data_IF_455553771067
#
_entry.id   IF_455553771067
#
_cell.length_a   1.000
_cell.length_b   1.000
_cell.length_c   1.000
_cell.angle_alpha   90.00
_cell.angle_beta   90.00
_cell.angle_gamma   90.00
#
_symmetry.space_group_name_H-M   'P 1'
#
loop_
_entity.id
_entity.type
_entity.pdbx_description
1 polymer ?
#
# COMPACT_ATOMS: atom_id res chain seq x y z
N UNK A 1 66.94 -11.46 -32.85
CA UNK A 1 66.48 -11.76 -32.00
C UNK A 1 65.50 -10.62 -31.72
N UNK A 2 64.17 -10.07 -32.12
CA UNK A 2 63.02 -9.32 -31.60
C UNK A 2 62.53 -9.95 -30.67
N UNK A 3 62.40 -9.78 -29.14
CA UNK A 3 61.57 -10.07 -28.57
C UNK A 3 59.97 -9.56 -28.80
N UNK A 4 58.90 -10.32 -28.84
CA UNK A 4 57.38 -10.17 -28.91
C UNK A 4 57.13 -9.59 -27.72
N UNK A 5 56.80 -8.29 -27.35
CA UNK A 5 55.97 -8.03 -26.13
C UNK A 5 54.50 -7.96 -26.48
N UNK A 6 53.32 -9.58 -25.58
CA UNK A 6 52.44 -9.32 -25.86
C UNK A 6 51.80 -8.52 -24.49
N UNK A 7 50.93 -7.48 -24.96
CA UNK A 7 49.94 -7.05 -24.47
C UNK A 7 49.03 -7.41 -23.76
N UNK A 8 48.75 -8.31 -22.23
CA UNK A 8 47.74 -8.57 -21.44
C UNK A 8 46.62 -7.47 -21.31
N UNK A 9 45.56 -7.07 -21.62
CA UNK A 9 44.69 -6.36 -21.44
C UNK A 9 44.20 -7.24 -19.90
N UNK A 10 44.15 -7.01 -19.03
CA UNK A 10 43.33 -7.00 -17.89
C UNK A 10 41.86 -6.49 -17.56
N UNK A 11 40.79 -7.64 -17.89
CA UNK A 11 39.51 -7.58 -17.95
C UNK A 11 39.57 -6.96 -16.39
N UNK A 12 39.09 -5.99 -15.82
CA UNK A 12 39.18 -5.67 -14.44
C UNK A 12 37.33 -6.13 -14.55
N UNK A 13 37.19 -7.12 -14.13
CA UNK A 13 35.17 -7.78 -13.54
C UNK A 13 35.28 -6.90 -12.42
N UNK A 14 34.75 -5.96 -12.61
CA UNK A 14 33.83 -5.33 -11.12
C UNK A 14 32.86 -6.29 -10.40
N UNK A 15 33.28 -7.29 -9.60
CA UNK A 15 32.23 -8.25 -8.85
C UNK A 15 31.85 -7.21 -8.33
N UNK A 16 30.28 -6.76 -8.79
CA UNK A 16 28.93 -5.94 -7.74
C UNK A 16 28.71 -7.11 -6.81
N UNK A 17 29.05 -7.42 -5.90
CA UNK A 17 28.67 -8.28 -4.82
C UNK A 17 27.44 -7.82 -4.35
N UNK A 18 26.38 -8.36 -4.76
CA UNK A 18 25.08 -8.33 -4.14
C UNK A 18 25.07 -9.47 -2.93
N UNK A 19 25.29 -8.14 -2.32
CA UNK A 19 25.05 -8.31 -0.31
C UNK A 19 23.39 -8.40 -0.45
N UNK A 20 23.02 -9.83 0.13
CA UNK A 20 21.48 -9.90 -0.03
C UNK A 20 21.56 -9.04 1.56
N UNK A 21 20.68 -7.94 1.50
CA UNK A 21 20.28 -7.13 2.68
C UNK A 21 19.37 -8.17 3.52
N UNK A 22 19.33 -8.02 4.94
CA UNK A 22 19.30 -8.74 5.97
C UNK A 22 16.88 -8.00 5.63
N UNK A 23 15.93 -8.84 5.90
CA UNK A 23 15.29 -8.45 6.02
C UNK A 23 15.08 -7.78 7.33
N UNK A 24 14.07 -6.66 7.19
CA UNK A 24 13.77 -5.98 8.52
C UNK A 24 13.14 -6.47 9.60
N UNK A 25 13.54 -6.76 10.63
CA UNK A 25 12.77 -7.63 11.84
C UNK A 25 12.29 -7.07 13.33
N UNK A 26 11.63 -7.00 13.41
CA UNK A 26 10.97 -6.69 14.71
C UNK A 26 10.84 -7.47 15.96
N UNK A 27 11.82 -6.74 17.23
CA UNK A 27 11.58 -7.47 18.49
C UNK A 27 10.29 -7.70 18.82
N UNK A 28 10.22 -9.27 19.75
CA UNK A 28 9.46 -9.79 20.18
C UNK A 28 8.14 -8.97 21.00
N UNK A 29 8.24 -7.66 21.63
CA UNK A 29 7.57 -6.88 22.45
C UNK A 29 6.53 -6.28 21.29
N UNK A 30 6.79 -6.48 20.17
CA UNK A 30 5.85 -5.19 19.04
C UNK A 30 4.66 -6.73 18.87
N UNK A 31 4.52 -7.62 19.15
CA UNK A 31 3.59 -8.53 19.06
C UNK A 31 3.12 -9.26 20.50
N UNK A 32 3.73 -9.30 21.83
CA UNK A 32 3.65 -9.59 22.63
C UNK A 32 2.54 -8.29 23.36
N UNK A 33 2.95 -7.19 23.31
CA UNK A 33 2.13 -6.04 23.37
C UNK A 33 1.66 -5.55 22.55
N UNK A 34 0.38 -5.13 22.75
CA UNK A 34 -0.65 -3.95 21.87
C UNK A 34 0.91 -2.75 21.21
N UNK A 35 0.69 -2.95 20.16
CA UNK A 35 1.65 -2.35 19.07
C UNK A 35 0.87 -1.74 18.01
N UNK A 36 0.95 -0.66 17.66
CA UNK A 36 0.59 -0.08 16.41
C UNK A 36 0.84 1.29 15.98
N UNK A 37 1.05 2.00 14.84
CA UNK A 37 1.04 3.48 14.67
C UNK A 37 1.72 3.36 13.80
N UNK A 38 2.62 4.45 13.09
CA UNK A 38 3.82 4.62 11.99
C UNK A 38 4.74 3.88 12.17
N UNK A 39 5.49 3.18 11.23
CA UNK A 39 6.97 3.13 11.02
C UNK A 39 7.49 3.65 9.95
N UNK A 40 8.62 4.59 10.50
CA UNK A 40 9.86 4.98 9.05
C UNK A 40 10.45 3.88 8.74
N UNK A 41 10.76 3.48 7.11
CA UNK A 41 11.56 3.03 6.62
C UNK A 41 13.20 3.48 6.52
N UNK A 42 14.27 3.01 6.58
CA UNK A 42 15.32 3.04 6.00
C UNK A 42 16.00 1.99 5.43
N UNK A 43 16.91 1.84 4.90
CA UNK A 43 17.27 0.99 3.57
C UNK A 43 17.53 -0.48 4.32
N UNK A 44 17.41 -0.46 5.32
CA UNK A 44 18.12 -1.95 6.41
C UNK A 44 17.49 -1.70 7.57
N UNK A 45 16.53 -0.55 8.29
CA UNK A 45 15.69 -0.64 9.65
C UNK A 45 14.62 -0.08 9.41
N UNK A 46 14.09 -0.18 10.28
CA UNK A 46 12.37 0.20 10.31
C UNK A 46 12.79 1.18 11.93
N UNK A 47 12.12 2.02 12.16
CA UNK A 47 11.52 2.60 13.56
C UNK A 47 10.55 3.48 13.47
N UNK A 48 9.63 3.11 14.51
CA UNK A 48 8.33 3.36 15.10
C UNK A 48 8.38 5.17 15.60
N UNK A 49 7.31 5.56 14.89
CA UNK A 49 7.09 7.07 15.01
C UNK A 49 6.65 7.07 17.02
N UNK A 50 6.73 7.91 17.16
CA UNK A 50 6.69 8.34 18.78
C UNK A 50 6.43 9.88 18.86
N UNK A 51 5.20 10.25 19.37
CA UNK A 51 5.11 11.48 19.63
C UNK A 51 5.90 12.53 20.43
N UNK A 52 6.28 13.57 19.63
CA UNK A 52 7.72 14.40 20.12
C UNK A 52 8.97 14.00 20.30
N UNK A 53 8.99 13.19 19.67
CA UNK A 53 10.53 12.40 19.44
C UNK A 53 11.16 12.44 18.05
N UNK A 54 11.94 12.94 17.65
CA UNK A 54 12.71 12.84 16.05
C UNK A 54 12.88 11.74 16.10
N UNK A 55 12.58 11.15 14.28
CA UNK A 55 13.00 9.83 14.12
C UNK A 55 14.11 10.32 12.38
N UNK A 56 14.86 9.47 12.76
CA UNK A 56 16.00 9.79 11.89
C UNK A 56 15.74 9.56 10.88
N UNK A 57 14.68 8.28 9.97
CA UNK A 57 14.14 8.34 8.88
C UNK A 57 12.84 8.84 8.33
N UNK A 58 12.33 9.88 9.14
CA UNK A 58 11.81 11.09 8.54
C UNK A 58 12.26 12.35 8.73
N UNK A 59 12.29 12.99 7.14
CA UNK A 59 12.18 14.61 6.88
C UNK A 59 11.00 15.30 6.38
N UNK A 60 10.47 16.31 7.67
CA UNK A 60 9.37 16.68 7.43
C UNK A 60 9.03 17.62 5.80
N UNK A 61 10.14 17.81 5.13
CA UNK A 61 9.98 18.52 3.65
C UNK A 61 10.15 17.23 2.45
N UNK A 62 10.47 16.33 2.66
CA UNK A 62 10.75 14.91 1.85
C UNK A 62 9.29 14.52 1.08
N UNK A 63 8.85 14.29 0.43
CA UNK A 63 7.84 13.74 -0.11
C UNK A 63 7.28 12.24 0.51
N UNK A 64 6.13 12.09 0.18
CA UNK A 64 5.75 10.62 1.37
C UNK A 64 5.31 9.81 1.03
N UNK A 65 5.18 8.45 1.12
CA UNK A 65 4.35 7.42 0.76
C UNK A 65 4.22 6.53 2.12
N UNK A 66 2.86 6.33 2.29
CA UNK A 66 2.56 5.60 3.30
C UNK A 66 1.91 4.59 2.85
N UNK A 67 2.26 2.86 3.45
CA UNK A 67 1.45 2.24 2.95
C UNK A 67 0.89 1.91 4.27
N UNK A 68 -0.63 0.80 3.74
CA UNK A 68 -1.15 0.37 4.78
C UNK A 68 -2.05 -0.87 4.30
N UNK A 69 -1.82 -2.11 5.04
CA UNK A 69 -1.36 -3.74 5.01
C UNK A 69 -2.81 -3.88 5.40
N UNK A 70 -3.12 -4.82 4.49
CA UNK A 70 -4.75 -5.83 4.90
C UNK A 70 -4.75 -6.35 6.13
N UNK A 71 -6.06 -7.63 5.88
CA UNK A 71 -5.67 -8.62 6.84
C UNK A 71 -4.59 -9.64 7.43
N UNK A 72 -4.44 -10.10 8.50
CA UNK A 72 -3.35 -10.42 8.82
C UNK A 72 -3.60 -11.85 9.44
N UNK A 73 -4.19 -12.70 8.87
CA UNK A 73 -4.80 -13.91 9.78
C UNK A 73 -3.51 -14.83 10.55
N UNK A 74 -2.95 -15.08 11.50
CA UNK A 74 -1.76 -15.60 12.03
C UNK A 74 -0.69 -15.36 11.69
N UNK A 75 -0.35 -13.69 11.76
CA UNK A 75 0.92 -12.81 11.62
C UNK A 75 2.10 -12.74 12.91
N UNK A 76 0.63 -12.49 13.73
CA UNK A 76 0.76 -11.79 15.12
C UNK A 76 1.71 -13.32 16.03
N UNK A 77 0.82 -14.48 16.52
CA UNK A 77 1.36 -15.80 16.34
C UNK A 77 2.41 -16.57 15.67
N UNK A 78 3.02 -16.03 14.63
CA UNK A 78 4.13 -16.47 13.58
C UNK A 78 5.38 -15.10 13.56
N UNK A 79 4.92 -14.24 15.06
CA UNK A 79 6.01 -13.26 14.84
C UNK A 79 6.49 -12.46 13.33
N UNK A 80 5.33 -11.80 12.49
CA UNK A 80 5.90 -11.53 11.18
C UNK A 80 4.96 -10.21 11.08
N UNK A 81 5.44 -9.35 10.31
CA UNK A 81 4.60 -7.96 9.98
C UNK A 81 4.76 -7.84 8.44
N UNK A 82 3.69 -7.00 7.71
CA UNK A 82 4.23 -7.62 6.50
C UNK A 82 5.23 -6.09 6.22
N UNK A 83 6.08 -6.53 5.81
CA UNK A 83 7.00 -5.26 4.70
C UNK A 83 6.96 -4.92 3.70
N UNK A 84 7.90 -3.90 2.92
CA UNK A 84 8.19 -4.63 1.34
C UNK A 84 9.14 -5.15 1.09
N UNK A 85 9.57 -5.79 1.49
CA UNK A 85 10.34 -6.98 1.21
C UNK A 85 9.34 -8.33 0.43
N UNK A 86 9.47 -8.33 -0.57
CA UNK A 86 8.88 -8.85 -1.03
C UNK A 86 9.34 -10.46 -1.92
N UNK A 87 10.24 -10.76 -1.47
CA UNK A 87 11.47 -11.41 -2.12
C UNK A 87 10.36 -13.29 -2.40
N UNK A 88 9.64 -13.47 -1.57
CA UNK A 88 8.94 -14.57 -0.74
C UNK A 88 7.05 -14.37 -2.02
N UNK A 89 7.30 -13.33 -2.24
CA UNK A 89 5.84 -13.15 -3.39
C UNK A 89 6.06 -12.51 -4.49
N UNK A 90 7.78 -13.03 -5.28
CA UNK A 90 7.40 -12.52 -6.34
C UNK A 90 8.74 -11.43 -6.94
N UNK A 91 8.24 -11.12 -5.75
CA UNK A 91 9.56 -9.82 -5.91
C UNK A 91 10.79 -9.74 -5.79
N UNK A 92 11.88 -8.93 -6.08
CA UNK A 92 13.32 -8.96 -6.30
C UNK A 92 13.71 -9.18 -4.76
N UNK A 93 15.05 -9.70 -4.79
CA UNK A 93 15.75 -9.94 -3.59
C UNK A 93 16.33 -8.36 -3.05
N UNK A 94 15.43 -7.41 -3.00
CA UNK A 94 15.42 -5.82 -2.33
C UNK A 94 14.15 -5.61 -2.02
N UNK A 95 13.88 -4.91 -0.49
CA UNK A 95 13.24 -4.36 0.22
C UNK A 95 12.63 -3.54 -0.98
N UNK A 96 11.39 -3.10 -1.18
CA UNK A 96 10.66 -2.32 -2.52
C UNK A 96 11.00 -0.89 -1.81
N UNK A 97 10.96 -0.82 -0.50
CA UNK A 97 11.06 0.82 -0.02
C UNK A 97 12.15 1.36 -0.27
N UNK A 98 13.40 0.86 -1.22
CA UNK A 98 14.99 0.79 -1.36
C UNK A 98 14.78 1.77 -2.66
N UNK A 99 13.88 1.82 -3.41
CA UNK A 99 13.21 2.24 -5.25
C UNK A 99 12.70 3.79 -4.88
N UNK A 100 12.07 3.90 -3.67
CA UNK A 100 11.43 5.01 -2.91
C UNK A 100 12.38 5.97 -2.07
N UNK A 101 13.12 5.14 -1.54
CA UNK A 101 14.22 5.91 -0.39
C UNK A 101 15.35 6.51 -1.58
N UNK A 102 15.75 5.88 -2.54
CA UNK A 102 16.59 6.72 -3.67
C UNK A 102 16.51 7.12 -4.22
N UNK A 103 14.43 8.00 -4.89
CA UNK A 103 13.97 9.13 -5.12
C UNK A 103 13.41 9.90 -4.17
N UNK A 104 14.13 9.95 -3.02
CA UNK A 104 13.88 11.27 -2.09
C UNK A 104 12.85 10.77 -1.60
N UNK A 105 12.09 10.25 -1.43
CA UNK A 105 10.94 9.86 -0.67
C UNK A 105 11.10 9.50 1.09
N UNK A 106 10.46 9.97 2.03
CA UNK A 106 10.12 9.22 3.18
C UNK A 106 9.36 7.72 3.10
N UNK A 107 9.78 6.66 3.20
CA UNK A 107 8.81 5.60 3.05
C UNK A 107 8.28 5.54 4.98
N UNK A 108 7.02 5.02 5.41
CA UNK A 108 6.37 4.30 5.75
C UNK A 108 4.92 3.34 5.73
N UNK A 109 5.28 2.47 6.59
CA UNK A 109 4.37 1.68 7.15
C UNK A 109 3.27 1.87 8.34
N UNK A 110 2.12 2.25 8.11
CA UNK A 110 1.11 2.32 8.98
C UNK A 110 0.39 0.99 9.13
N UNK A 111 0.65 0.48 10.73
CA UNK A 111 0.45 -0.53 10.90
C UNK A 111 -0.63 -0.80 12.02
N UNK A 112 -0.95 -2.28 11.88
CA UNK A 112 -2.29 -2.56 12.84
C UNK A 112 -2.50 -4.01 12.60
N UNK A 113 -1.43 -4.62 13.09
CA UNK A 113 -1.48 -6.42 12.56
C UNK A 113 -1.93 -6.91 13.75
N UNK A 114 -2.03 -6.20 14.71
CA UNK A 114 -2.94 -6.98 15.76
C UNK A 114 -4.02 -6.93 16.00
N UNK A 115 -4.28 -5.97 15.37
CA UNK A 115 -6.06 -5.90 15.12
C UNK A 115 -6.72 -6.45 14.15
N UNK A 116 -5.65 -6.74 12.84
CA UNK A 116 -6.26 -7.12 11.61
C UNK A 116 -5.75 -8.71 11.93
N UNK A 117 -4.98 -9.26 12.62
CA UNK A 117 -4.84 -10.68 12.78
C UNK A 117 -6.66 -11.51 13.65
N UNK A 118 -7.39 -11.30 12.79
CA UNK A 118 -8.57 -12.15 12.77
C UNK A 118 -9.12 -13.46 12.06
N UNK A 119 -9.92 -14.53 12.51
CA UNK A 119 -9.94 -15.71 11.75
C UNK A 119 -10.93 -15.24 10.69
N UNK A 120 -11.39 -13.94 10.99
CA UNK A 120 -13.02 -13.80 9.72
C UNK A 120 -12.64 -12.24 9.53
N UNK A 121 -12.12 -12.31 8.31
CA UNK A 121 -11.74 -10.81 7.53
C UNK A 121 -12.96 -9.92 7.98
N UNK A 122 -13.98 -10.21 7.75
CA UNK A 122 -15.23 -9.14 8.70
C UNK A 122 -15.01 -8.98 10.57
N UNK A 123 -14.59 -9.33 10.98
CA UNK A 123 -14.33 -9.33 12.29
C UNK A 123 -12.82 -8.06 12.33
N UNK A 124 -12.43 -7.98 11.52
CA UNK A 124 -10.94 -7.14 11.30
C UNK A 124 -11.60 -5.95 10.32
N UNK A 125 -12.66 -6.01 9.54
CA UNK A 125 -13.21 -5.08 8.88
C UNK A 125 -13.69 -4.08 9.82
N UNK A 126 -14.61 -4.76 10.88
CA UNK A 126 -15.49 -3.68 11.63
C UNK A 126 -14.72 -3.02 12.68
N UNK A 127 -13.35 -3.30 12.78
CA UNK A 127 -12.68 -2.56 13.77
C UNK A 127 -11.92 -1.16 13.17
N UNK A 128 -12.43 -1.37 11.35
CA UNK A 128 -12.03 0.12 10.82
C UNK A 128 -12.69 1.16 11.01
N UNK A 129 -13.61 0.93 11.16
CA UNK A 129 -15.05 1.54 11.43
C UNK A 129 -16.00 2.02 12.70
N UNK A 130 -15.93 0.99 13.33
CA UNK A 130 -16.38 0.64 14.53
C UNK A 130 -15.77 0.14 15.87
N UNK A 131 -15.89 0.23 17.36
CA UNK A 131 -15.42 -0.40 18.57
C UNK A 131 -16.59 -1.31 18.65
N UNK A 132 -17.58 -1.50 18.41
CA UNK A 132 -18.92 -1.82 18.20
C UNK A 132 -19.41 -3.30 17.07
N UNK A 133 -18.33 -3.49 16.95
CA UNK A 133 -17.95 -4.73 15.74
C UNK A 133 -18.46 -6.20 16.30
N UNK A 134 -19.03 -7.34 15.30
CA UNK A 134 -19.48 -8.33 15.77
C UNK A 134 -18.68 -8.99 17.24
N UNK A 135 -17.28 -8.56 16.99
CA UNK A 135 -16.27 -8.91 18.16
C UNK A 135 -15.70 -8.10 18.96
N UNK A 136 -16.43 -7.08 18.88
CA UNK A 136 -15.88 -5.57 19.54
C UNK A 136 -14.40 -5.24 19.05
N UNK A 137 -13.88 -4.13 20.00
CA UNK A 137 -12.37 -4.13 19.49
C UNK A 137 -11.15 -4.54 20.65
N UNK A 138 -11.05 -5.49 19.76
CA UNK A 138 -9.50 -6.46 20.96
C UNK A 138 -8.96 -6.54 19.71
N UNK A 139 -7.30 -6.99 19.57
CA UNK A 139 -5.85 -7.61 19.52
C UNK A 139 -5.74 -8.62 20.01
N UNK A 140 -4.88 -9.16 19.08
CA UNK A 140 -4.33 -10.55 19.33
C UNK A 140 -2.74 -10.52 19.66
N UNK A 141 -2.76 -11.15 20.83
CA UNK A 141 -1.14 -11.25 21.28
C UNK A 141 -0.38 -12.60 20.29
N UNK A 142 0.95 -12.47 20.49
CA UNK A 142 2.13 -13.37 20.05
C UNK A 142 1.69 -15.11 20.83
N UNK A 143 1.22 -14.85 21.99
CA UNK A 143 0.53 -16.50 22.05
C UNK A 143 -0.83 -17.08 22.12
N UNK A 144 -1.24 -15.96 20.88
CA UNK A 144 -3.00 -16.42 20.39
C UNK A 144 -3.90 -16.46 21.21
N UNK A 145 -3.72 -15.21 22.26
CA UNK A 145 -5.01 -14.80 23.30
C UNK A 145 -5.17 -13.59 22.49
N UNK A 146 -6.78 -13.05 22.57
CA UNK A 146 -7.17 -12.01 22.22
C UNK A 146 -7.45 -10.91 23.69
N UNK A 147 -6.84 -9.40 23.49
CA UNK A 147 -6.99 -9.12 24.73
C UNK A 147 -7.79 -7.70 24.01
N UNK A 148 -8.71 -7.09 25.04
CA UNK A 148 -9.73 -5.67 25.02
C UNK A 148 -8.73 -5.17 24.35
N UNK A 149 -9.71 -4.30 23.64
CA UNK A 149 -8.46 -2.94 22.58
C UNK A 149 -8.70 -1.54 23.30
N UNK A 150 -8.24 -0.34 22.31
CA UNK A 150 -8.84 0.53 22.82
C UNK A 150 -10.21 1.27 22.59
N UNK A 151 -10.88 2.08 23.41
CA UNK A 151 -12.44 2.58 22.77
C UNK A 151 -12.30 3.55 21.78
N UNK A 152 -11.96 3.30 20.48
CA UNK A 152 -11.76 3.88 19.81
C UNK A 152 -11.25 2.93 18.26
N UNK A 153 -12.03 3.29 17.11
CA UNK A 153 -11.79 2.73 15.81
C UNK A 153 -10.39 2.72 15.32
N UNK A 154 -10.02 1.48 14.50
CA UNK A 154 -8.71 2.20 14.49
C UNK A 154 -8.39 2.66 13.14
N UNK A 155 -9.35 3.26 12.83
CA UNK A 155 -9.10 4.62 11.98
C UNK A 155 -8.89 6.04 12.53
N UNK A 156 -9.41 5.68 13.65
CA UNK A 156 -8.89 7.19 14.32
C UNK A 156 -7.77 6.81 15.50
N UNK A 157 -7.18 5.61 15.52
CA UNK A 157 -5.80 5.29 16.26
C UNK A 157 -4.65 5.80 15.14
N UNK A 158 -5.02 5.37 14.22
CA UNK A 158 -4.30 5.46 13.22
C UNK A 158 -3.51 6.37 12.40
N UNK A 159 -4.88 7.57 12.23
CA UNK A 159 -5.06 8.66 11.98
C UNK A 159 -4.31 9.80 13.12
N UNK A 160 -3.99 9.24 14.33
CA UNK A 160 -3.67 10.17 15.35
C UNK A 160 -2.08 9.38 14.94
N UNK A 161 -1.55 8.07 15.01
CA UNK A 161 -0.93 8.07 14.77
C UNK A 161 0.49 8.79 13.59
N UNK A 162 -1.06 8.92 12.33
CA UNK A 162 -0.04 9.26 11.00
C UNK A 162 0.29 10.91 11.17
N UNK A 163 -0.79 11.34 12.25
CA UNK A 163 -0.61 13.23 12.05
C UNK A 163 0.92 13.54 12.95
N UNK A 164 1.13 12.84 14.21
CA UNK A 164 2.19 12.46 15.34
C UNK A 164 3.34 12.46 15.03
N UNK A 165 3.36 11.00 13.58
CA UNK A 165 4.55 10.74 13.02
C UNK A 165 4.63 11.45 12.12
N UNK A 166 4.16 12.48 11.83
CA UNK A 166 4.17 13.48 10.79
C UNK A 166 4.40 14.85 10.92
N UNK A 167 5.64 15.31 11.96
CA UNK A 167 5.13 16.43 12.62
C UNK A 167 6.19 17.75 11.56
N UNK A 168 5.11 18.92 11.90
CA UNK A 168 5.42 19.97 11.01
C UNK A 168 5.55 19.34 9.26
N UNK A 169 4.66 18.33 8.41
CA UNK A 169 5.10 17.89 7.77
C UNK A 169 4.94 19.31 6.31
N UNK A 170 5.71 19.66 5.75
CA UNK A 170 5.80 20.20 4.41
C UNK A 170 6.24 20.16 2.85
N UNK A 171 6.32 18.75 3.06
CA UNK A 171 6.68 17.71 1.96
C UNK A 171 5.69 18.11 0.77
N UNK A 172 6.41 18.37 -0.93
CA UNK A 172 5.22 18.66 -1.79
C UNK A 172 4.55 17.47 -2.68
N UNK A 173 4.45 16.36 -1.70
CA UNK A 173 4.02 14.84 -2.46
C UNK A 173 3.60 14.34 -0.77
N UNK A 174 2.15 14.12 -0.44
CA UNK A 174 1.44 12.84 0.64
C UNK A 174 1.20 11.74 -0.47
N UNK A 175 1.72 11.02 -0.16
CA UNK A 175 0.84 9.29 -1.10
C UNK A 175 0.29 8.65 0.06
N UNK A 176 -0.77 7.89 -0.20
CA UNK A 176 -1.59 6.66 0.78
C UNK A 176 -1.72 5.73 0.08
N UNK A 177 -0.98 4.17 -0.17
CA UNK A 177 -1.38 3.56 -0.68
C UNK A 177 -2.09 1.97 0.49
N UNK A 178 -2.98 1.55 0.43
CA UNK A 178 -3.85 0.56 1.04
C UNK A 178 -3.97 -0.57 0.30
N UNK A 179 -3.64 -1.81 0.74
CA UNK A 179 -4.20 -3.14 0.41
C UNK A 179 -4.71 -3.85 1.04
N UNK A 180 -6.04 -4.64 0.26
CA UNK A 180 -7.08 -5.19 0.69
C UNK A 180 -7.72 -4.76 1.57
N UNK A 181 -8.01 -4.90 2.92
CA UNK A 181 -8.64 -4.04 3.88
C UNK A 181 -8.26 -2.70 4.28
N UNK A 182 -6.48 -2.45 4.17
CA UNK A 182 -5.87 -1.45 4.35
C UNK A 182 -6.06 -0.22 3.49
N UNK A 183 -7.02 -0.35 2.02
CA UNK A 183 -8.15 0.35 1.11
C UNK A 183 -8.70 1.21 1.83
N UNK A 184 -9.72 0.56 2.96
CA UNK A 184 -10.37 1.19 3.59
C UNK A 184 -10.13 2.42 4.86
N UNK A 185 -9.36 1.76 5.56
CA UNK A 185 -8.06 2.82 5.96
C UNK A 185 -7.43 3.84 5.53
N UNK A 186 -6.51 3.76 4.17
CA UNK A 186 -6.08 4.89 3.39
C UNK A 186 -7.42 5.67 2.85
N UNK A 187 -8.41 5.48 2.54
CA UNK A 187 -9.59 6.15 2.41
C UNK A 187 -10.42 7.17 3.24
N UNK A 188 -10.08 6.43 4.79
CA UNK A 188 -10.97 7.11 5.75
C UNK A 188 -9.82 8.24 6.59
N UNK A 189 -8.86 7.70 6.83
CA UNK A 189 -7.72 8.26 7.09
C UNK A 189 -7.10 9.37 6.38
N UNK A 190 -7.40 9.17 4.79
CA UNK A 190 -7.04 10.60 4.02
C UNK A 190 -8.67 11.67 4.04
N UNK A 191 -9.73 11.20 3.98
CA UNK A 191 -11.18 11.51 4.64
C UNK A 191 -10.89 12.24 5.69
N UNK A 192 -10.06 11.78 6.89
CA UNK A 192 -9.99 12.49 8.10
C UNK A 192 -8.92 13.54 7.96
N UNK A 193 -7.85 13.63 7.63
CA UNK A 193 -6.63 14.31 6.78
C UNK A 193 -7.37 15.68 5.94
N UNK A 194 -8.13 15.46 5.22
CA UNK A 194 -8.58 16.60 4.43
C UNK A 194 -9.64 17.33 5.59
N UNK A 195 -10.25 16.34 6.37
CA UNK A 195 -11.31 17.38 7.05
C UNK A 195 -10.32 18.57 8.67
N UNK A 196 -9.35 17.46 8.33
CA UNK A 196 -8.56 18.49 9.39
C UNK A 196 -7.57 19.71 8.94
N UNK A 197 -7.83 19.24 7.41
CA UNK A 197 -7.32 20.73 6.66
C UNK A 197 -8.51 21.81 6.30
N UNK A 198 -9.37 21.47 6.23
CA UNK A 198 -10.41 22.58 5.61
C UNK A 198 -10.86 23.24 6.88
N UNK A 199 -10.91 22.47 8.34
CA UNK A 199 -10.92 22.97 9.81
C UNK A 199 -9.55 23.95 10.36
N UNK A 200 -8.52 23.83 9.14
CA UNK A 200 -7.33 24.67 9.79
C UNK A 200 -6.58 24.42 10.84
N UNK A 201 -6.81 22.82 10.83
CA UNK A 201 -6.00 22.07 11.97
C UNK A 201 -4.88 21.43 11.39
N UNK A 202 -4.64 21.26 10.58
CA UNK A 202 -3.06 20.73 9.26
C UNK A 202 -3.11 21.83 8.20
N UNK A 203 -2.31 21.83 8.09
CA UNK A 203 -1.54 22.56 6.90
C UNK A 203 -2.37 21.80 5.28
N UNK A 204 -1.90 22.28 4.77
CA UNK A 204 -2.61 21.74 2.64
C UNK A 204 -1.75 20.70 2.50
N UNK A 205 -0.38 20.45 3.24
CA UNK A 205 0.53 19.17 2.93
C UNK A 205 -0.02 18.03 3.41
N UNK A 206 -0.69 18.32 4.69
CA UNK A 206 -1.29 16.66 5.11
C UNK A 206 -2.54 16.41 4.14
N UNK A 207 -2.79 17.07 3.16
CA UNK A 207 -4.04 16.35 2.39
C UNK A 207 -3.39 15.47 1.03
N UNK A 208 -3.90 14.10 1.22
CA UNK A 208 -3.08 13.69 -0.07
C UNK A 208 -3.12 13.53 -1.03
N UNK A 209 -1.84 13.59 -2.43
CA UNK A 209 -2.15 14.09 -3.52
C UNK A 209 -2.54 13.34 -4.23
N UNK A 210 -1.87 11.65 -4.10
CA UNK A 210 -1.91 10.49 -3.98
C UNK A 210 -2.70 9.97 -3.55
N UNK A 211 -4.06 8.55 -3.92
CA UNK A 211 -4.16 7.99 -3.14
C UNK A 211 -4.31 6.31 -4.13
N UNK A 212 -3.51 5.20 -3.80
CA UNK A 212 -3.33 4.01 -4.38
C UNK A 212 -4.24 2.94 -3.77
N UNK A 213 -5.34 2.34 -4.55
CA UNK A 213 -5.97 0.82 -4.05
C UNK A 213 -5.86 0.11 -4.66
N UNK A 214 -4.37 -0.74 -3.99
CA UNK A 214 -4.17 -1.93 -4.12
C UNK A 214 -4.90 -3.17 -3.99
N UNK A 215 -5.50 -4.13 -4.60
CA UNK A 215 -6.22 -4.79 -4.78
C UNK A 215 -7.92 -5.22 -3.65
N UNK A 216 -8.12 -3.91 -3.71
CA UNK A 216 -9.38 -3.73 -2.46
C UNK A 216 -10.01 -4.46 -2.50
N UNK A 217 -10.58 -4.74 -0.74
CA UNK A 217 -12.08 -5.51 -0.60
C UNK A 217 -12.73 -4.60 0.58
N UNK A 218 -13.81 -5.12 -0.26
CA UNK A 218 -15.46 -4.35 0.73
C UNK A 218 -16.11 -5.88 0.50
N UNK A 219 -16.39 -6.02 1.83
CA UNK A 219 -16.74 -6.93 2.40
C UNK A 219 -18.79 -6.85 2.34
N UNK A 220 -19.51 -7.37 1.15
CA UNK A 220 -20.68 -7.17 0.96
C UNK A 220 -21.82 -6.99 2.36
N UNK A 221 -22.87 -6.28 1.61
CA UNK A 221 -24.30 -6.18 2.48
C UNK A 221 -23.88 -5.34 4.14
N UNK A 222 -25.18 -4.47 4.63
CA UNK A 222 -25.22 -3.92 5.48
C UNK A 222 -24.60 -3.53 6.29
N UNK A 223 -23.82 -3.39 6.94
CA UNK A 223 -23.19 -2.85 8.75
C UNK A 223 -24.09 -2.24 9.62
N UNK A 224 -24.23 -3.22 10.92
CA UNK A 224 -25.09 -2.24 12.00
C UNK A 224 -24.11 -1.37 12.33
N UNK A 225 -23.12 -1.27 12.23
CA UNK A 225 -22.24 -0.64 13.25
C UNK A 225 -21.76 0.44 12.25
N UNK A 226 -22.48 0.62 11.21
CA UNK A 226 -22.30 1.47 10.28
C UNK A 226 -23.89 1.91 10.16
N UNK A 227 -24.67 2.04 10.94
CA UNK A 227 -25.25 2.81 10.66
C UNK A 227 -26.41 2.18 9.57
N UNK A 228 -26.46 0.66 9.02
CA UNK A 228 -26.57 -0.45 8.11
C UNK A 228 -26.09 0.27 6.59
N UNK A 229 -25.16 1.36 6.75
CA UNK A 229 -24.33 1.65 5.48
C UNK A 229 -23.78 0.22 4.90
N UNK A 230 -23.15 0.16 3.78
CA UNK A 230 -22.07 -0.93 3.32
C UNK A 230 -20.91 -0.26 3.12
N UNK A 231 -19.76 -0.85 3.60
CA UNK A 231 -18.38 -0.29 3.56
C UNK A 231 -18.06 0.49 1.75
N UNK A 232 -18.28 -0.43 1.12
CA UNK A 232 -18.32 -0.05 -0.48
C UNK A 232 -18.62 1.57 -1.05
N UNK A 233 -20.33 1.48 -0.47
CA UNK A 233 -20.83 2.67 -0.69
C UNK A 233 -19.81 3.85 0.32
N UNK A 234 -19.43 3.63 1.33
CA UNK A 234 -18.88 4.73 2.33
C UNK A 234 -17.61 5.06 1.76
N UNK A 235 -16.84 4.34 1.11
CA UNK A 235 -15.46 3.81 0.45
C UNK A 235 -15.75 5.07 -0.62
N UNK A 236 -17.01 4.70 -1.50
CA UNK A 236 -17.60 5.73 -2.77
C UNK A 236 -17.34 7.46 -2.47
N UNK A 237 -18.03 7.15 -1.03
CA UNK A 237 -18.63 8.82 -1.00
C UNK A 237 -17.27 9.80 -0.26
N UNK A 238 -16.51 8.60 -0.03
CA UNK A 238 -15.40 9.45 0.78
C UNK A 238 -14.39 9.57 -0.95
N UNK A 239 -14.18 8.71 -1.77
CA UNK A 239 -13.87 9.03 -3.20
C UNK A 239 -14.55 10.12 -3.67
N UNK A 240 -15.71 10.19 -4.18
CA UNK A 240 -16.00 11.55 -4.60
C UNK A 240 -15.61 12.76 -4.05
N UNK A 241 -15.48 12.95 -2.32
CA UNK A 241 -14.95 13.74 -1.72
C UNK A 241 -13.82 14.17 -1.76
N UNK A 242 -12.75 13.18 -2.00
CA UNK A 242 -11.00 13.50 -2.11
C UNK A 242 -10.76 14.11 -3.56
N UNK A 243 -12.10 13.24 -4.44
CA UNK A 243 -11.72 13.98 -6.02
C UNK A 243 -12.28 15.26 -6.48
N UNK A 244 -13.40 15.45 -5.27
CA UNK A 244 -13.74 17.31 -5.83
C UNK A 244 -12.44 18.30 -4.87
N UNK A 245 -11.57 17.50 -3.92
CA UNK A 245 -10.62 18.27 -3.49
C UNK A 245 -9.12 18.11 -4.41
N UNK A 246 -9.37 17.65 -5.37
CA UNK A 246 -8.22 17.29 -6.66
C UNK A 246 -7.10 16.18 -6.12
N UNK A 247 -7.63 15.02 -5.17
CA UNK A 247 -6.89 14.00 -5.15
C UNK A 247 -6.92 12.71 -6.34
N UNK A 248 -5.76 12.58 -6.69
CA UNK A 248 -5.43 11.50 -7.86
C UNK A 248 -5.47 10.01 -6.90
N UNK A 249 -6.70 9.47 -7.54
CA UNK A 249 -6.65 8.34 -7.22
C UNK A 249 -6.93 6.86 -7.88
N UNK A 250 -6.16 6.23 -7.72
CA UNK A 250 -6.32 5.38 -8.51
C UNK A 250 -6.67 3.26 -7.97
N UNK A 251 -6.98 2.82 -8.55
CA UNK A 251 -7.19 1.18 -8.02
C UNK A 251 -6.38 -0.05 -9.06
N UNK A 252 -5.81 -0.98 -8.39
CA UNK A 252 -4.85 -1.79 -8.94
C UNK A 252 -5.92 -3.34 -8.70
N UNK A 253 -6.62 -3.72 -9.83
CA UNK A 253 -7.12 -5.23 -9.70
C UNK A 253 -5.99 -6.63 -9.93
N UNK A 254 -5.89 -7.29 -9.17
CA UNK A 254 -4.46 -8.24 -9.41
C UNK A 254 -5.22 -9.51 -9.09
N UNK A 255 -6.14 -9.65 -8.49
CA UNK A 255 -7.30 -11.09 -7.82
C UNK A 255 -8.73 -11.28 -7.92
N UNK A 256 -9.20 -12.08 -8.06
CA UNK A 256 -10.78 -12.27 -7.72
C UNK A 256 -10.97 -12.21 -6.47
N UNK A 257 -10.16 -11.82 -5.86
CA UNK A 257 -10.68 -11.61 -3.95
C UNK A 257 -11.95 -10.70 -3.99
N UNK A 258 -11.90 -9.68 -4.94
CA UNK A 258 -13.72 -8.78 -5.36
C UNK A 258 -14.55 -9.68 -5.23
N UNK A 259 -14.33 -10.43 -6.30
CA UNK A 259 -15.21 -11.58 -6.99
C UNK A 259 -15.71 -13.25 -5.78
N UNK A 260 -15.19 -13.60 -5.28
CA UNK A 260 -14.91 -15.33 -5.16
C UNK A 260 -14.83 -15.50 -3.63
N UNK A 261 -13.56 -15.29 -2.85
CA UNK A 261 -13.52 -15.73 -1.78
C UNK A 261 -13.87 -15.41 -0.41
N UNK A 262 -14.83 -14.02 -0.25
CA UNK A 262 -14.88 -13.95 0.77
C UNK A 262 -16.10 -13.18 1.25
N UNK A 263 -17.15 -12.92 -0.29
CA UNK A 263 -18.24 -11.86 -0.29
C UNK A 263 -17.64 -10.78 -0.43
N UNK A 264 -16.36 -10.69 -1.08
CA UNK A 264 -15.95 -9.29 -1.55
C UNK A 264 -17.31 -8.83 -2.83
N UNK A 265 -17.33 -7.44 -2.53
CA UNK A 265 -17.91 -6.47 -4.01
C UNK A 265 -16.61 -5.95 -4.57
N UNK A 266 -17.05 -6.00 -6.01
CA UNK A 266 -16.04 -5.57 -6.92
C UNK A 266 -16.03 -3.88 -6.64
N UNK A 267 -17.45 -3.64 -6.04
CA UNK A 267 -17.61 -1.77 -6.25
C UNK A 267 -17.73 -1.19 -7.12
N UNK A 268 -18.20 -1.22 -7.91
CA UNK A 268 -17.95 -1.13 -10.10
C UNK A 268 -18.36 0.27 -9.53
N UNK A 269 -19.11 1.06 -8.94
CA UNK A 269 -19.56 2.63 -8.95
C UNK A 269 -17.92 3.03 -8.55
N UNK A 270 -17.26 2.22 -7.43
CA UNK A 270 -16.13 3.32 -7.25
C UNK A 270 -14.53 3.07 -8.45
N UNK A 271 -14.54 1.48 -8.85
CA UNK A 271 -14.02 1.69 -10.16
C UNK A 271 -13.90 2.35 -11.01
N UNK A 272 -15.35 2.40 -11.35
CA UNK A 272 -15.54 3.16 -12.49
C UNK A 272 -15.11 4.58 -12.55
N UNK A 273 -15.15 5.02 -11.14
CA UNK A 273 -15.08 6.70 -11.34
C UNK A 273 -13.19 7.01 -10.65
N UNK A 274 -12.73 6.27 -10.97
CA UNK A 274 -10.96 6.07 -10.90
C UNK A 274 -10.13 5.87 -11.73
N UNK A 275 -8.70 6.18 -11.37
CA UNK A 275 -8.03 5.47 -12.61
C UNK A 275 -8.18 3.74 -12.54
N UNK A 276 -8.46 3.02 -13.45
CA UNK A 276 -8.02 1.82 -12.93
C UNK A 276 -7.22 1.06 -13.97
N UNK A 277 -6.70 -0.19 -13.10
CA UNK A 277 -5.67 -0.74 -13.55
C UNK A 277 -6.03 -2.22 -13.31
N UNK A 278 -6.07 -3.11 -14.53
CA UNK A 278 -6.14 -4.46 -14.45
C UNK A 278 -5.00 -5.50 -14.43
N UNK A 279 -4.07 -6.34 -13.30
CA UNK A 279 -2.91 -6.83 -13.45
C UNK A 279 -3.42 -7.94 -13.73
N UNK A 280 -2.57 -9.10 -14.62
CA UNK A 280 -2.64 -10.37 -14.92
C UNK A 280 -0.93 -10.96 -14.24
N UNK A 281 -1.66 -11.42 -12.98
CA UNK A 281 -0.53 -12.05 -12.46
C UNK A 281 -0.41 -13.56 -12.72
N UNK A 282 -0.15 -13.66 -13.62
CA UNK A 282 -0.07 -15.24 -14.34
C UNK A 282 1.31 -15.75 -14.36
N UNK A 283 1.86 -15.28 -13.85
CA UNK A 283 3.30 -15.82 -12.89
C UNK A 283 2.59 -17.02 -11.93
N UNK A 284 2.12 -16.34 -11.12
CA UNK A 284 1.32 -17.60 -10.27
C UNK A 284 -0.28 -18.14 -10.75
N UNK A 285 -0.36 -19.65 -10.12
CA UNK A 285 -0.97 -20.02 -10.56
C UNK A 285 -2.57 -19.79 -10.21
N UNK A 286 -3.45 -20.37 -11.12
CA UNK A 286 -4.96 -19.40 -10.46
C UNK A 286 -5.73 -19.95 -9.62
N UNK A 287 -5.35 -21.43 -8.92
CA UNK A 287 -5.32 -21.25 -7.34
C UNK A 287 -4.57 -20.51 -6.17
N UNK A 288 -3.36 -19.96 -6.69
CA UNK A 288 -2.61 -18.96 -5.70
C UNK A 288 -3.08 -17.59 -5.11
N UNK A 289 -4.98 -17.86 -5.23
CA UNK A 289 -5.05 -16.30 -5.13
C UNK A 289 -4.58 -15.62 -4.03
N UNK A 290 -4.12 -15.92 -2.60
CA UNK A 290 -3.51 -14.77 -1.92
C UNK A 290 -1.75 -14.42 -2.88
N UNK A 291 -1.35 -15.25 -3.22
CA UNK A 291 -0.47 -14.18 -3.76
C UNK A 291 -0.73 -13.51 -5.06
N UNK A 292 -1.50 -14.01 -6.01
CA UNK A 292 -1.95 -13.32 -6.81
C UNK A 292 -2.89 -11.64 -6.21
N UNK A 293 -3.53 -11.93 -5.20
CA UNK A 293 -3.77 -10.82 -4.08
C UNK A 293 -2.60 -9.82 -3.65
N UNK A 294 -1.69 -10.19 -3.34
CA UNK A 294 -0.54 -9.65 -2.65
C UNK A 294 0.21 -9.13 -4.15
N UNK A 295 -0.29 -9.34 -5.45
CA UNK A 295 0.42 -9.13 -6.29
C UNK A 295 0.44 -7.44 -6.52
N UNK A 296 -0.43 -6.79 -6.57
CA UNK A 296 -0.49 -5.60 -6.79
C UNK A 296 0.58 -4.89 -5.59
N UNK A 297 0.39 -5.24 -4.72
CA UNK A 297 1.59 -4.61 -3.66
C UNK A 297 2.82 -4.46 -4.30
N UNK A 298 3.47 -5.89 -4.77
CA UNK A 298 4.58 -6.04 -5.17
C UNK A 298 4.83 -4.98 -6.36
N UNK A 299 3.76 -4.96 -7.59
CA UNK A 299 3.74 -4.48 -8.77
C UNK A 299 3.88 -3.07 -8.52
N UNK A 300 3.11 -2.70 -7.95
CA UNK A 300 2.60 -1.13 -7.35
C UNK A 300 3.95 -0.36 -6.95
N UNK A 301 5.06 -1.15 -5.84
CA UNK A 301 6.20 -0.66 -5.00
C UNK A 301 7.22 -0.68 -6.11
N UNK A 302 6.85 -2.04 -6.82
CA UNK A 302 8.47 -1.97 -7.84
C UNK A 302 8.55 -1.28 -8.83
N UNK A 303 7.24 -0.99 -9.43
CA UNK A 303 6.91 0.38 -10.76
C UNK A 303 7.60 1.20 -10.38
N UNK A 304 7.62 1.67 -9.13
CA UNK A 304 9.20 2.68 -8.87
C UNK A 304 10.40 2.75 -9.51
N UNK A 305 10.90 1.40 -9.80
CA UNK A 305 12.17 1.27 -9.98
C UNK A 305 12.32 1.79 -11.21
N UNK A 306 11.33 1.90 -12.17
CA UNK A 306 11.23 2.32 -13.89
C UNK A 306 10.68 3.72 -14.23
N UNK A 307 10.89 3.53 -15.05
CA UNK A 307 9.62 4.81 -16.07
C UNK A 307 8.43 4.42 -15.59
N UNK A 308 7.42 5.75 -15.77
CA UNK A 308 6.21 5.17 -15.79
C UNK A 308 6.17 4.27 -17.31
N UNK A 309 5.03 3.19 -17.02
CA UNK A 309 4.96 2.31 -17.64
C UNK A 309 3.57 2.95 -18.95
N UNK A 310 3.65 2.20 -20.08
CA UNK A 310 3.19 2.48 -21.33
C UNK A 310 2.20 1.96 -21.76
N UNK A 311 1.07 2.59 -22.82
CA UNK A 311 0.14 1.99 -23.81
C UNK A 311 0.70 1.33 -24.97
N UNK A 312 0.00 -0.17 -25.37
CA UNK A 312 0.19 -0.59 -26.56
C UNK A 312 1.66 0.06 -27.07
N UNK A 313 2.92 -0.24 -26.54
CA UNK A 313 4.39 0.49 -26.68
C UNK A 313 4.61 1.55 -27.48
N UNK A 314 3.27 2.72 -26.97
CA UNK A 314 3.26 4.14 -27.34
C UNK A 314 4.45 4.65 -25.92
N UNK A 315 3.83 6.49 -26.25
CA UNK A 315 4.53 7.08 -25.49
C UNK A 315 3.69 7.71 -24.27
N UNK A 316 2.36 7.15 -24.44
CA UNK A 316 1.03 7.49 -23.41
C UNK A 316 1.44 6.43 -22.16
N UNK A 317 1.81 7.52 -20.95
CA UNK A 317 1.96 7.02 -19.95
C UNK A 317 0.63 6.09 -19.15
N UNK A 318 1.04 5.14 -18.56
CA UNK A 318 -0.50 4.27 -17.67
C UNK A 318 -0.13 4.41 -16.21
N UNK A 319 -1.02 4.16 -15.21
CA UNK A 319 -1.15 4.46 -14.13
C UNK A 319 0.07 3.21 -13.64
N UNK A 320 1.25 3.95 -13.22
CA UNK A 320 2.02 3.18 -12.41
C UNK A 320 2.40 4.07 -10.85
N UNK A 321 3.10 3.21 -9.97
CA UNK A 321 3.81 4.42 -9.05
C UNK A 321 4.74 5.59 -9.72
N UNK A 322 5.74 5.04 -10.64
CA UNK A 322 6.15 5.99 -11.18
C UNK A 322 5.63 7.36 -12.02
N UNK A 323 4.00 7.16 -12.33
CA UNK A 323 3.71 8.12 -12.82
C UNK A 323 3.37 9.10 -12.46
N UNK A 324 3.15 10.46 -13.29
CA UNK A 324 2.76 11.77 -12.23
C UNK A 324 1.46 11.55 -11.63
N UNK A 325 1.23 12.28 -10.55
CA UNK A 325 -0.20 12.72 -10.59
C UNK A 325 -1.05 13.23 -11.98
N UNK A 326 -0.55 13.78 -12.57
CA UNK A 326 -1.13 14.26 -13.77
C UNK A 326 -1.89 12.97 -14.65
N UNK A 327 -0.82 12.52 -14.81
CA UNK A 327 -1.19 11.19 -15.91
C UNK A 327 -2.37 10.34 -14.71
N UNK A 328 -2.28 10.18 -13.43
CA UNK A 328 -3.45 9.57 -13.11
C UNK A 328 -4.53 10.25 -12.96
N UNK A 329 -5.07 11.31 -12.61
CA UNK A 329 -5.74 12.17 -13.41
C UNK A 329 -6.22 12.28 -14.87
N UNK A 330 -5.38 11.95 -15.22
CA UNK A 330 -6.08 12.12 -17.30
C UNK A 330 -7.03 10.49 -17.01
N UNK A 331 -6.16 9.26 -16.08
CA UNK A 331 -6.71 8.50 -16.09
C UNK A 331 -7.56 8.16 -15.67
N UNK A 332 -8.41 9.20 -14.81
CA UNK A 332 -9.13 9.20 -14.32
C UNK A 332 -10.88 9.78 -14.69
N UNK A 333 -10.27 10.74 -15.00
CA UNK A 333 -11.35 11.13 -15.95
C UNK A 333 -11.46 11.02 -17.39
N UNK A 334 -11.08 9.50 -18.05
CA UNK A 334 -11.34 8.74 -19.12
C UNK A 334 -12.50 8.54 -18.86
N UNK A 335 -13.38 7.25 -19.67
CA UNK A 335 -14.49 6.30 -19.59
C UNK A 335 -13.93 4.97 -19.84
N UNK A 336 -12.47 4.94 -19.30
CA UNK A 336 -11.46 3.69 -19.54
C UNK A 336 -9.99 3.38 -18.89
N UNK A 337 -9.80 2.15 -18.39
CA UNK A 337 -8.93 1.88 -17.94
C UNK A 337 -7.89 1.23 -18.36
N UNK A 338 -6.84 0.14 -17.61
CA UNK A 338 -6.18 -0.36 -18.62
C UNK A 338 -5.99 -1.79 -18.12
N UNK A 339 -5.33 -2.48 -18.82
CA UNK A 339 -5.19 -4.02 -18.21
C UNK A 339 -3.77 -4.31 -18.76
N UNK A 340 -3.20 -4.82 -18.46
CA UNK A 340 -1.37 -5.63 -18.52
C UNK A 340 -1.71 -6.52 -20.12
N UNK A 341 -1.25 -6.23 -20.60
CA UNK A 341 -1.56 -7.34 -21.82
C UNK A 341 -0.13 -7.84 -22.46
N UNK A 342 1.46 -7.42 -22.10
CA UNK A 342 2.71 -8.00 -21.37
C UNK A 342 2.98 -8.27 -20.48
N UNK A 343 4.26 -9.22 -19.72
CA UNK A 343 5.22 -9.14 -18.71
C UNK A 343 4.04 -9.96 -18.18
N UNK A 344 3.19 -10.49 -18.21
CA UNK A 344 2.11 -11.00 -17.19
C UNK A 344 2.77 -12.69 -16.47
N UNK A 345 3.50 -13.07 -17.18
CA UNK A 345 4.33 -13.97 -16.57
C UNK A 345 6.02 -14.06 -15.83
N UNK A 346 5.52 -12.53 -15.98
CA UNK A 346 7.01 -11.94 -14.84
C UNK A 346 6.33 -11.56 -13.56
N UNK A 347 7.04 -11.26 -12.68
CA UNK A 347 6.51 -10.59 -11.96
C UNK A 347 7.19 -8.96 -11.42
N UNK A 348 8.10 -9.06 -12.94
CA UNK A 348 8.84 -7.24 -12.18
C UNK A 348 7.93 -6.58 -13.56
N UNK A 349 8.03 -5.42 -13.13
CA UNK A 349 6.62 -4.16 -13.90
C UNK A 349 7.68 -3.80 -15.12
N UNK A 350 9.11 -4.27 -15.15
CA UNK A 350 9.89 -3.66 -16.20
C UNK A 350 9.75 -4.30 -17.64
N UNK A 351 8.77 -5.56 -18.08
CA UNK A 351 8.31 -5.76 -19.09
C UNK A 351 6.49 -5.68 -19.28
N UNK A 352 6.66 -5.14 -18.25
CA UNK A 352 4.96 -4.96 -18.96
C UNK A 352 4.30 -3.58 -19.74
N UNK A 353 3.74 -3.82 -20.42
CA UNK A 353 3.03 -2.95 -21.24
C UNK A 353 1.27 -3.18 -21.18
N UNK A 354 0.97 -2.01 -21.59
CA UNK A 354 -0.69 -2.33 -21.37
C UNK A 354 -1.14 -1.93 -22.20
N UNK A 355 -2.90 -2.23 -22.45
CA UNK A 355 -3.92 -1.82 -23.55
C UNK A 355 -4.96 -1.42 -22.63
N UNK A 356 -5.79 -0.59 -23.36
CA UNK A 356 -7.30 0.53 -22.97
C UNK A 356 -8.36 -1.29 -22.64
N UNK A 357 -8.89 -0.37 -21.85
CA UNK A 357 -10.19 -1.65 -21.87
C UNK A 357 -10.96 -0.55 -20.92
N UNK A 358 -12.53 -1.33 -20.92
CA UNK A 358 -14.00 -1.14 -20.39
C UNK A 358 -13.10 -0.86 -18.65
N UNK A 359 -13.92 -0.18 -17.77
CA UNK A 359 -13.68 -0.27 -16.50
C UNK A 359 -14.70 -1.02 -15.84
N UNK A 360 -15.25 -1.40 -14.69
CA UNK A 360 -15.97 -2.68 -14.12
C UNK A 360 -17.46 -2.88 -14.69
#
# INVERSE_FOLDING_TARGET
>A
MKKSYTLLWTMLFALFSLSARAEITFPNSVYSNLDYGLYWFDYTDAQKAVAGQSNPYYSNSKKTVIYIHGWQNGSVTNRSRETLNRNGSGGPNQDLAWYWLDRGYNVGILYWNQFADESEVKDAEAKIHSTNGPRGMRWKSSNGSYNSGPNQSVTSLLYTALVNGLPNFTGSELRIAGHSLGNQLALTISDKLNTAVNQGNLSGAYRPDRIALLDPFYSIGQKSYLNNQWTGERSKAIVDTLKAKGVAIEAYRSSPVTSTFLAGDDNKSLMNSIAFSELKPWNFNWWQVAEKHGAAVTHYFWSRAFNPLTLDSSSTQVPSASASKSVIKTWMNKNKGVIQDSGAYSATPADDDFKEKARL
#
